data_IF_494398616409
#
_entry.id   IF_494398616409
#
_cell.length_a   1.000
_cell.length_b   1.000
_cell.length_c   1.000
_cell.angle_alpha   90.00
_cell.angle_beta   90.00
_cell.angle_gamma   90.00
#
_symmetry.space_group_name_H-M   'P 1'
#
loop_
_entity.id
_entity.type
_entity.pdbx_description
1 polymer ?
#
# COMPACT_ATOMS: atom_id res chain seq x y z
N UNK A 1 -8.55 4.77 -9.20
CA UNK A 1 -7.77 3.77 -8.91
C UNK A 1 -6.26 3.97 -9.16
N UNK A 2 -5.34 3.46 -8.46
CA UNK A 2 -4.32 2.85 -8.96
C UNK A 2 -3.38 1.52 -8.68
N UNK A 3 -2.73 1.33 -9.40
CA UNK A 3 -1.76 -0.07 -8.99
C UNK A 3 -0.87 -0.40 -9.16
N UNK A 4 0.08 -1.48 -9.02
CA UNK A 4 1.31 -1.35 -9.67
C UNK A 4 2.16 -2.95 -9.09
N UNK A 5 2.84 -3.74 -10.03
CA UNK A 5 3.51 -5.07 -10.03
C UNK A 5 2.07 -6.16 -9.78
N UNK A 6 2.09 -7.42 -9.04
CA UNK A 6 1.31 -8.08 -8.85
C UNK A 6 0.22 -8.04 -7.85
N UNK A 7 -1.41 -8.40 -8.66
CA UNK A 7 -2.88 -8.37 -7.65
C UNK A 7 -2.14 -9.80 -6.94
N UNK A 8 -3.23 -10.17 -6.19
CA UNK A 8 -3.02 -11.29 -5.48
C UNK A 8 -3.16 -12.92 -6.02
N UNK A 9 -3.99 -13.04 -7.37
CA UNK A 9 -4.20 -14.41 -7.96
C UNK A 9 -2.94 -14.08 -9.00
N UNK A 10 -2.05 -13.16 -9.38
CA UNK A 10 -1.51 -12.94 -10.47
C UNK A 10 -0.01 -13.75 -9.66
N UNK A 11 0.07 -13.39 -8.60
CA UNK A 11 1.04 -13.41 -7.35
C UNK A 11 1.17 -15.06 -6.79
N UNK A 12 -0.03 -15.80 -6.60
CA UNK A 12 -0.47 -17.32 -6.26
C UNK A 12 0.03 -17.91 -7.36
N UNK A 13 -0.52 -17.31 -8.90
CA UNK A 13 0.36 -18.16 -10.21
C UNK A 13 1.32 -18.42 -10.25
N UNK A 14 2.13 -17.41 -10.03
CA UNK A 14 3.77 -17.53 -9.93
C UNK A 14 4.21 -18.20 -8.26
N UNK A 15 3.50 -18.70 -8.35
CA UNK A 15 4.07 -19.88 -7.03
C UNK A 15 4.47 -18.54 -5.44
N UNK A 16 4.10 -17.87 -5.37
CA UNK A 16 4.34 -17.04 -4.42
C UNK A 16 3.84 -17.29 -3.50
N UNK A 17 4.85 -17.30 -1.94
CA UNK A 17 3.41 -17.10 -0.63
C UNK A 17 3.65 -15.61 -0.23
N UNK A 18 2.27 -14.94 -0.09
CA UNK A 18 1.87 -13.72 -0.04
C UNK A 18 1.30 -13.33 1.03
N UNK A 19 1.36 -12.39 1.98
CA UNK A 19 0.58 -11.83 2.55
C UNK A 19 -0.02 -10.84 2.34
N UNK A 20 -1.37 -11.05 2.39
CA UNK A 20 -2.42 -9.72 1.66
C UNK A 20 -2.67 -8.82 2.74
N UNK A 21 -2.42 -7.60 3.04
CA UNK A 21 -3.24 -6.38 3.71
C UNK A 21 -3.85 -5.53 2.75
N UNK A 22 -5.11 -5.46 3.81
CA UNK A 22 -6.57 -4.52 3.21
C UNK A 22 -6.29 -3.64 4.52
N UNK A 23 -6.84 -2.07 3.91
CA UNK A 23 -6.98 -1.28 4.84
C UNK A 23 -8.01 -0.55 4.17
N UNK A 24 -9.52 0.27 4.69
CA UNK A 24 -10.33 0.98 4.39
C UNK A 24 -9.71 1.98 4.50
N UNK A 25 -10.32 2.71 3.55
CA UNK A 25 -10.13 4.13 3.52
C UNK A 25 -10.64 5.22 4.85
N UNK A 26 -11.67 4.55 5.01
CA UNK A 26 -12.19 5.45 6.03
C UNK A 26 -11.70 5.21 7.73
N UNK A 27 -10.53 4.67 7.90
CA UNK A 27 -9.67 4.31 8.77
C UNK A 27 -8.56 5.56 8.42
N UNK A 28 -8.47 6.32 7.76
CA UNK A 28 -7.17 7.30 6.92
C UNK A 28 -7.44 8.97 7.80
N UNK A 29 -6.80 9.40 8.69
CA UNK A 29 -7.61 10.77 9.16
C UNK A 29 -7.71 11.69 8.02
N UNK A 30 -6.52 12.01 7.01
CA UNK A 30 -6.55 12.35 5.85
C UNK A 30 -7.71 12.31 5.17
N UNK A 31 -8.61 10.87 4.57
CA UNK A 31 -9.82 10.90 3.76
C UNK A 31 -10.89 11.02 4.62
N UNK A 32 -10.81 11.35 6.21
CA UNK A 32 -12.36 11.84 6.97
C UNK A 32 -12.38 13.19 6.97
N UNK A 33 -11.27 13.91 6.73
CA UNK A 33 -10.99 15.20 6.32
C UNK A 33 -10.88 15.88 4.91
N UNK A 34 -10.99 15.07 4.54
CA UNK A 34 -11.50 15.48 2.75
C UNK A 34 -13.05 14.90 2.80
N UNK A 35 -13.92 14.38 3.62
CA UNK A 35 -14.71 13.51 3.43
C UNK A 35 -15.07 12.76 2.23
N UNK A 36 -14.19 12.00 2.07
CA UNK A 36 -13.71 10.80 0.93
C UNK A 36 -13.60 9.58 1.51
N UNK A 37 -14.57 8.89 2.30
CA UNK A 37 -14.21 7.86 2.82
C UNK A 37 -14.42 6.18 2.16
N UNK A 38 -14.91 6.46 0.98
CA UNK A 38 -15.10 4.99 0.82
C UNK A 38 -13.99 4.78 -0.63
N UNK A 39 -13.46 3.56 -0.50
CA UNK A 39 -12.79 2.44 -1.11
C UNK A 39 -11.85 1.94 0.11
N UNK A 40 -10.29 1.54 -0.92
CA UNK A 40 -9.65 0.21 -0.22
C UNK A 40 -8.40 0.38 -0.54
N UNK A 41 -7.66 -0.01 0.64
CA UNK A 41 -5.91 -0.05 -0.03
C UNK A 41 -5.71 -1.45 0.23
N UNK A 42 -4.94 -2.21 -0.50
CA UNK A 42 -4.67 -3.52 -0.52
C UNK A 42 -2.77 -3.58 -1.46
N UNK A 43 -1.97 -4.40 0.13
CA UNK A 43 -0.86 -4.39 -0.33
C UNK A 43 -0.72 -6.18 -0.21
N UNK A 44 0.07 -6.51 -1.12
CA UNK A 44 0.57 -7.70 -1.87
C UNK A 44 2.17 -8.12 -1.55
N UNK A 45 2.98 -8.61 -0.21
CA UNK A 45 3.83 -8.44 0.24
C UNK A 45 4.40 -10.51 0.61
N UNK A 46 5.83 -10.28 -0.65
CA UNK A 46 6.15 -12.02 -0.39
C UNK A 46 6.88 -12.30 1.37
N UNK A 47 6.18 -13.29 1.74
CA UNK A 47 6.52 -13.58 3.08
C UNK A 47 7.33 -13.85 3.14
N UNK A 48 8.35 -14.83 2.46
CA UNK A 48 9.77 -14.78 2.72
C UNK A 48 10.78 -14.15 2.64
N UNK A 49 10.21 -12.90 1.62
CA UNK A 49 11.66 -11.74 1.64
C UNK A 49 11.10 -10.62 2.35
N UNK A 50 10.28 -10.03 2.42
CA UNK A 50 9.67 -9.18 2.94
C UNK A 50 8.91 -7.76 1.92
N UNK A 51 9.39 -8.36 0.46
CA UNK A 51 9.43 -7.71 -0.44
C UNK A 51 7.88 -7.05 -1.20
N UNK A 52 7.99 -5.93 -1.04
CA UNK A 52 6.15 -5.20 -2.02
C UNK A 52 6.40 -5.53 -3.11
N UNK A 53 5.23 -6.87 -3.75
CA UNK A 53 5.30 -7.63 -5.14
C UNK A 53 4.41 -6.69 -5.67
N UNK A 54 3.22 -6.44 -4.84
CA UNK A 54 2.11 -5.61 -5.36
C UNK A 54 1.38 -4.24 -4.81
N UNK A 55 0.36 -3.63 -5.15
CA UNK A 55 -0.12 -2.57 -4.28
C UNK A 55 -1.31 -2.03 -4.89
N UNK A 56 -2.66 -2.04 -4.80
CA UNK A 56 -3.89 -1.67 -5.13
C UNK A 56 -4.40 -0.35 -4.29
N UNK A 57 -4.26 0.79 -4.41
CA UNK A 57 -5.37 1.88 -4.17
C UNK A 57 -6.50 2.43 -4.70
N UNK A 58 -7.44 2.49 -4.14
CA UNK A 58 -8.59 2.85 -4.32
C UNK A 58 -9.14 3.96 -3.36
N UNK A 59 -8.08 5.47 -3.57
CA UNK A 59 -8.56 6.34 -2.53
C UNK A 59 -8.52 7.43 -3.57
N UNK A 60 -8.67 8.78 -2.36
CA UNK A 60 -8.14 9.91 -2.68
C UNK A 60 -6.70 10.10 -2.62
N UNK A 61 -6.38 10.91 -3.72
CA UNK A 61 -4.72 10.71 -4.37
C UNK A 61 -4.07 9.35 -4.92
N UNK A 62 -4.88 8.42 -5.00
CA UNK A 62 -4.58 7.22 -5.12
C UNK A 62 -3.15 7.40 -6.52
N UNK A 63 -3.22 8.25 -7.13
CA UNK A 63 -2.27 8.26 -8.66
C UNK A 63 -0.74 8.65 -7.95
N UNK A 64 -0.93 9.69 -7.15
CA UNK A 64 0.23 10.13 -5.82
C UNK A 64 0.65 9.06 -5.03
N UNK A 65 0.09 8.45 -4.33
CA UNK A 65 0.35 8.10 -3.24
C UNK A 65 1.26 6.31 -4.14
N UNK A 66 0.77 6.19 -4.74
CA UNK A 66 0.97 5.01 -5.87
C UNK A 66 2.32 5.32 -5.99
N UNK A 67 3.11 6.24 -6.66
CA UNK A 67 4.36 6.31 -7.14
C UNK A 67 5.18 6.73 -5.81
N UNK A 68 4.62 6.82 -4.40
CA UNK A 68 5.75 6.32 -3.21
C UNK A 68 5.98 4.70 -2.93
N UNK A 69 4.71 3.66 -3.50
CA UNK A 69 5.20 2.60 -3.28
C UNK A 69 6.36 2.12 -4.92
N UNK A 70 5.81 2.73 -5.87
CA UNK A 70 7.00 2.33 -6.58
C UNK A 70 8.20 2.17 -6.76
N UNK A 71 8.64 3.46 -5.94
CA UNK A 71 9.62 4.02 -5.63
C UNK A 71 10.56 2.93 -4.67
N UNK A 72 9.67 2.32 -3.37
CA UNK A 72 10.18 1.83 -2.70
C UNK A 72 10.65 0.67 -3.03
N UNK A 73 9.70 -0.46 -4.13
CA UNK A 73 10.23 -1.32 -4.92
C UNK A 73 11.03 -0.82 -6.00
N UNK A 74 11.02 0.12 -6.65
CA UNK A 74 12.67 0.03 -7.63
C UNK A 74 13.64 0.17 -6.40
N UNK A 75 13.43 0.49 -5.56
CA UNK A 75 14.68 0.53 -5.18
C UNK A 75 15.29 -0.07 -4.32
N UNK A 76 13.97 -1.51 -4.27
CA UNK A 76 14.41 -2.31 -3.06
C UNK A 76 14.27 -2.40 -2.02
N UNK A 77 12.79 -1.50 -1.58
CA UNK A 77 13.19 -1.87 0.12
C UNK A 77 12.13 -2.85 0.06
N UNK A 78 12.22 -2.95 1.60
CA UNK A 78 11.07 -4.66 1.98
C UNK A 78 9.81 -3.56 2.60
N UNK A 79 8.63 -4.47 3.00
CA UNK A 79 7.59 -3.11 3.79
C UNK A 79 7.68 -2.66 4.86
N UNK A 80 9.03 -3.13 5.24
CA UNK A 80 9.26 -2.20 6.77
C UNK A 80 9.58 -0.57 6.55
N UNK A 81 10.40 -0.44 5.14
CA UNK A 81 10.70 0.87 4.83
C UNK A 81 9.65 1.73 4.94
N UNK A 82 8.23 1.48 3.81
CA UNK A 82 7.03 2.24 4.06
C UNK A 82 6.16 1.80 5.37
N UNK A 83 6.82 1.14 6.27
CA UNK A 83 5.85 0.95 7.43
C UNK A 83 6.41 2.12 8.61
N UNK A 84 7.49 2.24 9.23
CA UNK A 84 8.38 2.76 9.50
C UNK A 84 8.99 4.38 9.10
N UNK A 85 8.52 4.91 7.55
CA UNK A 85 8.78 6.56 6.51
C UNK A 85 7.99 7.19 7.69
N UNK A 86 8.38 8.20 8.09
CA UNK A 86 8.01 9.33 8.85
C UNK A 86 7.18 10.40 7.56
N UNK A 87 5.75 10.07 7.04
CA UNK A 87 5.34 11.27 6.19
C UNK A 87 4.80 12.14 7.00
N UNK A 88 4.45 13.40 5.94
CA UNK A 88 3.53 14.57 6.28
C UNK A 88 1.96 13.91 7.14
N UNK A 89 1.82 14.64 8.27
CA UNK A 89 0.35 14.67 8.41
C UNK A 89 -0.28 16.09 8.78
N UNK A 90 -1.81 16.15 8.43
CA UNK A 90 -2.17 14.83 7.65
C UNK A 90 -1.78 14.54 6.43
N UNK A 91 -1.86 13.55 5.37
CA UNK A 91 -2.04 13.22 4.48
C UNK A 91 -2.45 12.27 3.85
N UNK A 92 -3.04 11.78 2.62
CA UNK A 92 -2.82 10.18 2.27
C UNK A 92 -1.50 9.14 2.26
N UNK A 93 -0.39 9.56 2.23
CA UNK A 93 0.47 8.93 2.17
C UNK A 93 0.70 7.99 3.24
N UNK A 94 0.37 9.27 4.92
CA UNK A 94 0.88 8.34 5.84
C UNK A 94 0.15 6.84 6.24
N UNK A 95 -0.88 6.80 5.51
CA UNK A 95 -1.90 5.46 5.35
C UNK A 95 -1.15 4.19 5.14
N UNK A 96 0.57 4.67 4.31
CA UNK A 96 1.23 3.59 3.92
C UNK A 96 1.59 3.10 5.09
N UNK A 97 2.00 3.79 6.56
CA UNK A 97 2.22 3.02 7.62
C UNK A 97 1.52 1.77 8.07
N UNK A 98 0.26 2.30 8.08
CA UNK A 98 -0.70 1.55 8.61
C UNK A 98 -1.16 0.49 7.67
N UNK A 99 -0.60 0.56 6.22
CA UNK A 99 -1.11 -0.61 5.61
C UNK A 99 -0.03 -1.85 5.30
N UNK A 100 1.36 -1.45 5.49
CA UNK A 100 2.25 -2.07 5.54
C UNK A 100 2.60 -2.59 7.16
N UNK A 101 1.97 -2.10 8.29
CA UNK A 101 1.83 -2.69 9.66
C UNK A 101 1.58 -4.05 9.89
N UNK A 102 2.29 -4.75 9.60
CA UNK A 102 1.84 -6.59 9.00
C UNK A 102 1.92 -7.22 10.86
#
# INVERSE_FOLDING_TARGET
>A
MAHIGLNEDEARKQNLDVIIKKLPVMAIPRAKTLGETDGLLKAVIDKNTGEIVGCMLFAPDASEVINIVAMAMKTGQDYTFLRDFIFTHPSMSEALNDLFAL
#
